data_IF_270911011123
#
_entry.id   IF_270911011123
#
_cell.length_a   1.000
_cell.length_b   1.000
_cell.length_c   1.000
_cell.angle_alpha   90.00
_cell.angle_beta   90.00
_cell.angle_gamma   90.00
#
_symmetry.space_group_name_H-M   'P 1'
#
loop_
_entity.id
_entity.type
_entity.pdbx_description
1 polymer ?
#
# COMPACT_ATOMS: atom_id res chain seq x y z
N UNK A 1 22.55 14.89 -24.14
CA UNK A 1 22.78 16.57 -24.01
C UNK A 1 23.35 16.69 -22.12
N UNK A 2 24.44 17.80 -22.73
CA UNK A 2 24.67 17.95 -21.27
C UNK A 2 24.04 18.92 -20.67
N UNK A 3 23.79 19.16 -19.47
CA UNK A 3 22.68 19.91 -19.39
C UNK A 3 23.65 21.16 -18.35
N UNK A 4 23.62 22.30 -19.30
CA UNK A 4 24.19 23.66 -18.54
C UNK A 4 24.27 23.65 -17.64
N UNK A 5 25.67 23.45 -16.78
CA UNK A 5 25.36 23.93 -15.36
C UNK A 5 24.95 25.12 -14.81
N UNK A 6 24.00 25.47 -14.14
CA UNK A 6 24.03 26.73 -13.47
C UNK A 6 24.90 27.01 -12.09
N UNK A 7 25.36 28.12 -12.72
CA UNK A 7 26.60 28.82 -11.47
C UNK A 7 26.46 29.85 -10.62
N UNK A 8 26.04 30.37 -9.81
CA UNK A 8 25.50 31.06 -9.11
C UNK A 8 26.77 31.77 -8.23
N UNK A 9 27.05 33.01 -8.56
CA UNK A 9 28.44 33.44 -8.16
C UNK A 9 28.77 34.64 -7.42
N UNK A 10 29.08 34.71 -6.64
CA UNK A 10 29.14 35.98 -5.05
C UNK A 10 30.71 36.98 -5.61
N UNK A 11 29.87 37.31 -6.32
CA UNK A 11 31.41 38.74 -6.82
C UNK A 11 31.16 39.66 -6.98
N UNK A 12 31.74 40.51 -6.21
CA UNK A 12 31.76 42.04 -6.39
C UNK A 12 32.51 42.87 -8.20
N UNK A 13 33.40 41.84 -8.31
CA UNK A 13 34.40 42.19 -9.61
C UNK A 13 33.92 41.30 -10.49
N UNK A 14 33.57 42.08 -11.67
CA UNK A 14 33.52 41.58 -12.78
C UNK A 14 34.53 41.05 -13.72
N UNK A 15 36.06 41.67 -13.64
CA UNK A 15 36.95 41.35 -14.15
C UNK A 15 37.00 39.82 -13.44
N UNK A 16 37.32 39.74 -12.18
CA UNK A 16 37.41 38.27 -11.48
C UNK A 16 36.37 37.10 -11.71
N UNK A 17 35.50 37.40 -11.59
CA UNK A 17 34.23 36.81 -12.69
C UNK A 17 34.42 36.11 -13.85
N UNK A 18 35.01 37.29 -14.84
CA UNK A 18 35.64 37.02 -16.26
C UNK A 18 37.19 36.19 -16.22
N UNK A 19 37.69 36.03 -15.01
CA UNK A 19 38.75 35.03 -14.75
C UNK A 19 38.66 33.34 -14.54
N UNK A 20 36.98 33.14 -13.80
CA UNK A 20 37.25 32.28 -13.38
C UNK A 20 36.14 31.62 -14.83
N UNK A 21 35.40 32.18 -15.71
CA UNK A 21 34.84 31.98 -16.66
C UNK A 21 35.62 31.55 -17.56
N UNK A 22 36.86 32.01 -17.90
CA UNK A 22 38.43 31.58 -18.63
C UNK A 22 38.50 30.14 -18.55
N UNK A 23 38.41 30.29 -17.02
CA UNK A 23 39.26 29.27 -16.18
C UNK A 23 38.36 27.76 -17.00
N UNK A 24 36.60 28.00 -16.79
CA UNK A 24 35.35 27.00 -16.80
C UNK A 24 35.80 26.74 -18.70
N UNK A 25 35.47 27.89 -19.17
CA UNK A 25 35.62 27.46 -20.32
C UNK A 25 37.10 26.98 -21.56
N UNK A 26 38.24 27.33 -20.45
CA UNK A 26 39.61 26.16 -20.96
C UNK A 26 39.06 24.36 -21.06
N UNK A 27 38.43 24.59 -20.03
CA UNK A 27 37.97 22.96 -19.00
C UNK A 27 36.55 22.61 -20.06
N UNK A 28 36.27 22.89 -20.98
CA UNK A 28 35.18 22.79 -22.02
C UNK A 28 33.77 22.68 -21.04
N UNK A 29 33.60 22.97 -19.61
CA UNK A 29 32.53 23.32 -18.69
C UNK A 29 31.56 24.18 -19.47
N UNK A 30 30.12 23.46 -19.87
CA UNK A 30 29.13 24.51 -20.79
C UNK A 30 28.40 25.18 -19.63
N UNK A 31 28.12 25.96 -18.88
CA UNK A 31 27.46 26.59 -17.83
C UNK A 31 26.57 28.09 -18.07
N UNK A 32 25.93 28.24 -17.45
CA UNK A 32 24.83 29.24 -17.16
C UNK A 32 25.02 30.27 -15.93
N UNK A 33 25.75 30.91 -15.50
CA UNK A 33 26.40 31.87 -14.91
C UNK A 33 25.35 33.24 -14.34
N UNK A 34 24.71 33.16 -13.20
CA UNK A 34 24.30 34.36 -12.49
C UNK A 34 25.16 34.65 -11.47
N UNK A 35 25.83 36.44 -11.50
CA UNK A 35 26.82 36.82 -10.77
C UNK A 35 25.71 38.25 -9.97
N UNK A 36 26.48 37.87 -8.82
CA UNK A 36 25.04 38.39 -7.59
C UNK A 36 26.60 39.30 -6.57
N UNK A 37 26.39 40.58 -5.86
CA UNK A 37 27.15 41.16 -4.88
C UNK A 37 27.02 41.39 -4.02
N UNK A 38 25.73 40.82 -3.55
CA UNK A 38 24.55 41.14 -2.33
C UNK A 38 24.00 40.78 -1.33
N UNK A 39 23.15 40.68 -0.29
CA UNK A 39 22.75 39.84 0.14
C UNK A 39 21.13 39.66 -0.36
N UNK A 40 20.66 40.80 -0.92
CA UNK A 40 19.45 39.84 -1.37
C UNK A 40 19.10 39.80 -2.87
N UNK A 41 19.81 40.01 -3.43
CA UNK A 41 20.45 39.25 -4.32
C UNK A 41 20.68 38.08 -4.72
N UNK A 42 21.85 37.27 -3.55
CA UNK A 42 21.75 36.35 -3.68
C UNK A 42 20.49 35.41 -2.69
N UNK A 43 20.19 35.79 -2.00
CA UNK A 43 18.87 35.40 -1.51
C UNK A 43 17.90 34.94 -2.64
N UNK A 44 17.30 36.34 -3.15
CA UNK A 44 16.45 36.11 -4.72
C UNK A 44 16.78 34.66 -6.15
N UNK A 45 18.34 34.72 -5.97
CA UNK A 45 18.63 34.27 -7.29
C UNK A 45 18.70 32.45 -6.29
N UNK A 46 18.87 32.10 -5.07
CA UNK A 46 18.70 30.72 -4.53
C UNK A 46 16.97 30.17 -5.30
N UNK A 47 16.48 31.09 -5.02
CA UNK A 47 14.96 30.22 -5.10
C UNK A 47 14.41 31.03 -6.58
N UNK A 48 14.87 31.73 -7.70
CA UNK A 48 14.39 32.22 -8.81
C UNK A 48 15.36 31.36 -9.97
N UNK A 49 16.86 31.48 -9.67
CA UNK A 49 17.52 30.67 -11.04
C UNK A 49 17.93 29.16 -10.36
N UNK A 50 18.01 28.91 -9.20
CA UNK A 50 18.13 27.66 -8.72
C UNK A 50 19.20 27.19 -9.05
N UNK A 51 20.87 26.96 -8.63
CA UNK A 51 21.74 26.93 -9.03
C UNK A 51 21.91 25.60 -8.81
N UNK A 52 23.27 25.10 -9.66
CA UNK A 52 23.36 23.34 -9.21
C UNK A 52 24.63 23.68 -8.02
N UNK A 53 25.44 25.01 -8.47
CA UNK A 53 26.99 24.91 -7.44
C UNK A 53 26.64 26.58 -7.25
N UNK A 54 27.17 27.03 -5.79
CA UNK A 54 27.43 28.30 -5.80
C UNK A 54 29.10 28.67 -5.49
N UNK A 55 29.53 29.67 -6.39
CA UNK A 55 31.15 29.83 -5.99
C UNK A 55 30.86 31.47 -5.56
N UNK A 56 31.50 31.51 -4.21
CA UNK A 56 31.51 33.14 -3.85
C UNK A 56 33.04 33.15 -3.50
N UNK A 57 33.02 34.54 -4.03
CA UNK A 57 34.70 35.24 -2.41
C UNK A 57 33.86 35.65 -1.56
N UNK A 58 35.04 35.61 -0.87
CA UNK A 58 34.95 35.76 0.85
C UNK A 58 34.97 37.37 1.03
N UNK A 59 35.25 37.88 0.21
CA UNK A 59 35.39 39.79 0.48
C UNK A 59 34.82 40.83 -0.44
N UNK A 60 34.19 40.58 0.06
CA UNK A 60 32.98 41.26 -0.37
C UNK A 60 32.17 42.44 0.43
N UNK A 61 32.07 44.03 0.51
CA UNK A 61 32.41 45.01 1.01
C UNK A 61 31.10 45.02 2.04
N UNK A 62 29.99 44.41 1.90
CA UNK A 62 28.58 44.43 2.70
C UNK A 62 28.16 42.99 2.85
N UNK A 63 28.45 41.59 2.09
CA UNK A 63 27.89 40.42 2.57
C UNK A 63 29.11 39.34 2.01
N UNK A 64 29.46 38.54 3.23
CA UNK A 64 30.66 37.90 3.36
C UNK A 64 30.50 36.45 2.89
N UNK A 65 31.42 35.15 2.46
CA UNK A 65 31.01 33.63 2.17
C UNK A 65 30.42 33.39 3.05
N UNK A 66 30.51 33.66 4.52
CA UNK A 66 30.36 32.91 5.74
C UNK A 66 28.31 32.96 5.87
N UNK A 67 28.37 34.24 5.60
CA UNK A 67 27.00 34.76 5.85
C UNK A 67 26.24 34.18 4.64
N UNK A 68 26.35 34.37 3.01
CA UNK A 68 26.10 33.20 2.16
C UNK A 68 25.97 31.52 2.63
N UNK A 69 27.28 31.12 3.17
CA UNK A 69 27.62 29.93 3.44
C UNK A 69 25.32 29.75 4.79
N UNK A 70 25.77 30.23 5.83
CA UNK A 70 24.67 30.53 6.67
C UNK A 70 23.28 30.05 6.37
N UNK A 71 23.39 31.34 4.98
CA UNK A 71 21.77 31.22 4.29
C UNK A 71 21.69 30.13 3.81
N UNK A 72 22.28 29.56 2.97
CA UNK A 72 22.26 28.51 1.99
C UNK A 72 21.70 27.07 3.38
N UNK A 73 22.56 26.83 4.72
CA UNK A 73 22.12 25.88 5.66
C UNK A 73 20.97 26.10 6.97
N UNK A 74 20.40 27.52 6.55
CA UNK A 74 18.86 27.60 7.12
C UNK A 74 17.92 27.58 6.65
N UNK A 75 18.29 27.57 4.94
CA UNK A 75 17.07 26.87 4.26
C UNK A 75 17.32 25.80 3.61
N UNK A 76 18.09 24.92 4.57
CA UNK A 76 18.26 23.51 4.59
C UNK A 76 18.67 23.08 2.49
N UNK A 77 19.47 24.46 1.71
CA UNK A 77 19.78 24.09 0.62
C UNK A 77 20.82 22.43 0.60
N UNK A 78 20.87 21.76 -0.42
CA UNK A 78 21.52 20.79 -0.67
C UNK A 78 22.59 21.12 -2.02
N UNK A 79 23.47 22.63 -2.33
CA UNK A 79 23.68 22.95 -3.43
C UNK A 79 25.43 23.36 -2.70
N UNK A 80 26.05 22.33 -4.00
CA UNK A 80 27.33 22.49 -3.45
C UNK A 80 27.99 23.55 -3.76
N UNK A 81 29.12 24.67 -2.17
CA UNK A 81 29.58 26.01 -2.23
C UNK A 81 31.12 25.83 -2.13
N UNK A 82 31.73 26.39 -2.95
CA UNK A 82 33.05 26.57 -3.63
C UNK A 82 33.34 27.87 -2.74
N UNK A 83 34.40 28.08 -2.10
CA UNK A 83 34.88 29.26 -1.89
C UNK A 83 35.91 29.67 -3.30
N UNK A 84 35.80 31.11 -3.74
CA UNK A 84 36.96 31.17 -4.52
C UNK A 84 37.61 32.50 -4.20
N UNK A 85 38.48 32.85 -3.96
CA UNK A 85 39.50 34.14 -2.82
C UNK A 85 40.54 34.56 -3.48
N UNK A 86 41.32 35.58 -3.04
CA UNK A 86 42.22 36.07 -3.73
C UNK A 86 43.67 35.92 -2.75
N UNK A 87 43.21 35.81 -1.38
CA UNK A 87 44.08 35.49 -0.11
C UNK A 87 42.84 35.74 1.20
N UNK A 88 43.41 33.72 1.80
CA UNK A 88 42.95 33.47 2.81
C UNK A 88 44.05 33.34 4.00
N UNK A 89 43.68 33.00 5.06
CA UNK A 89 44.39 32.42 5.94
C UNK A 89 43.87 31.16 6.24
N UNK A 90 45.39 29.90 6.13
CA UNK A 90 44.93 28.52 6.44
C UNK A 90 43.43 28.49 7.94
N UNK A 91 43.60 29.00 8.55
CA UNK A 91 42.72 29.12 9.71
C UNK A 91 41.28 29.03 8.96
N UNK A 92 41.08 30.73 8.36
CA UNK A 92 39.51 30.71 7.64
C UNK A 92 39.39 29.55 6.91
N UNK A 93 40.06 29.27 5.96
CA UNK A 93 40.05 28.12 5.01
C UNK A 93 39.51 26.58 5.56
N UNK A 94 40.07 26.20 6.71
CA UNK A 94 39.59 24.99 7.54
C UNK A 94 37.88 25.12 7.88
N UNK A 95 38.21 26.97 8.62
CA UNK A 95 36.85 27.37 9.40
C UNK A 95 35.58 27.16 8.40
N UNK A 96 35.66 27.58 7.21
CA UNK A 96 34.89 27.59 6.08
C UNK A 96 33.98 26.27 5.93
N UNK A 97 35.58 25.09 5.52
CA UNK A 97 35.24 23.80 5.68
C UNK A 97 34.07 22.97 6.80
N UNK A 98 34.64 23.58 7.63
CA UNK A 98 34.18 23.07 8.59
C UNK A 98 32.60 23.73 9.46
N UNK A 99 32.45 24.56 8.24
CA UNK A 99 30.77 25.15 7.90
C UNK A 99 30.04 24.65 7.00
N UNK A 100 30.47 23.59 6.45
CA UNK A 100 30.14 22.51 5.08
C UNK A 100 30.27 23.67 3.58
N UNK A 101 30.90 24.46 3.45
CA UNK A 101 31.65 24.57 2.33
C UNK A 101 32.46 23.58 1.91
N UNK A 102 32.48 22.79 0.24
CA UNK A 102 32.78 21.62 -0.13
C UNK A 102 34.12 21.67 -0.31
N UNK A 103 34.63 22.94 -0.93
CA UNK A 103 36.02 23.02 -0.98
C UNK A 103 36.41 24.84 -1.40
N UNK A 104 37.55 25.07 -1.15
CA UNK A 104 37.84 26.50 -1.12
C UNK A 104 39.23 26.46 -2.73
N UNK A 105 38.72 27.28 -3.56
CA UNK A 105 40.21 27.66 -4.40
C UNK A 105 40.57 29.45 -4.64
N UNK A 106 42.07 29.25 -4.18
CA UNK A 106 42.45 30.41 -4.70
C UNK A 106 42.60 31.10 -6.25
N UNK A 107 42.14 32.39 -6.07
CA UNK A 107 41.61 33.31 -7.52
C UNK A 107 43.61 33.29 -8.23
N UNK A 108 44.96 33.26 -7.63
CA UNK A 108 46.29 32.95 -8.16
C UNK A 108 46.21 31.07 -9.08
N UNK A 109 45.16 30.33 -8.26
CA UNK A 109 45.05 29.30 -9.09
C UNK A 109 44.11 28.51 -9.31
N UNK A 110 43.26 29.37 -10.82
CA UNK A 110 42.10 29.15 -10.86
C UNK A 110 42.10 27.84 -11.66
N UNK A 111 43.17 27.18 -12.19
CA UNK A 111 43.24 26.07 -12.48
C UNK A 111 42.50 25.33 -12.29
N UNK A 112 42.93 24.58 -10.62
CA UNK A 112 42.34 23.85 -10.18
C UNK A 112 40.27 24.03 -9.48
N UNK A 113 39.97 24.97 -10.30
CA UNK A 113 38.30 25.25 -9.68
C UNK A 113 37.18 24.36 -10.71
N UNK A 114 38.04 23.95 -12.07
CA UNK A 114 37.06 22.92 -12.54
C UNK A 114 37.01 20.94 -12.40
N UNK A 115 38.26 21.00 -11.35
CA UNK A 115 38.26 19.82 -10.76
C UNK A 115 37.45 20.21 -9.71
N UNK A 116 37.22 21.11 -8.90
CA UNK A 116 36.90 21.30 -7.78
C UNK A 116 35.58 21.52 -7.84
N UNK A 117 34.69 21.86 -8.89
CA UNK A 117 33.40 21.74 -9.30
C UNK A 117 32.83 20.30 -9.49
N UNK A 118 33.84 19.55 -10.45
CA UNK A 118 33.64 18.10 -10.25
C UNK A 118 33.22 17.36 -9.31
N UNK A 119 34.20 17.58 -8.21
CA UNK A 119 34.27 16.80 -7.09
C UNK A 119 33.16 17.11 -5.73
N UNK A 120 32.85 18.31 -6.26
CA UNK A 120 31.89 18.92 -5.62
C UNK A 120 30.65 18.03 -5.31
N UNK A 121 30.21 18.30 -6.85
CA UNK A 121 28.87 17.98 -7.51
C UNK A 121 29.01 16.51 -7.58
N UNK A 122 29.59 15.84 -7.84
CA UNK A 122 29.44 14.29 -7.39
C UNK A 122 29.75 13.80 -6.26
N UNK A 123 30.08 14.60 -5.37
CA UNK A 123 29.95 14.21 -3.63
C UNK A 123 28.12 14.19 -3.29
N UNK A 124 28.26 15.33 -3.71
CA UNK A 124 26.48 15.39 -3.48
C UNK A 124 26.00 14.99 -4.19
N UNK A 125 25.82 14.44 -5.62
CA UNK A 125 25.39 13.06 -5.86
C UNK A 125 25.10 12.07 -5.40
N UNK A 126 26.30 11.60 -4.78
CA UNK A 126 26.24 10.49 -4.49
C UNK A 126 25.61 10.28 -2.56
N UNK A 127 25.63 11.32 -1.85
CA UNK A 127 25.06 11.50 -0.62
C UNK A 127 23.78 11.68 -1.05
N UNK A 128 23.28 12.11 -1.66
CA UNK A 128 21.60 12.44 -2.16
C UNK A 128 20.99 10.80 -2.91
N UNK A 129 22.10 10.29 -3.18
CA UNK A 129 21.40 9.39 -3.89
C UNK A 129 21.47 7.96 -3.13
N UNK A 130 22.21 8.39 -1.90
CA UNK A 130 22.70 7.24 -0.76
C UNK A 130 21.02 7.43 0.19
N UNK A 131 20.84 9.17 0.18
CA UNK A 131 19.71 9.26 1.47
C UNK A 131 18.54 8.63 0.95
N UNK A 132 18.26 8.57 -0.41
CA UNK A 132 17.35 7.95 -1.25
C UNK A 132 17.05 6.86 -1.51
N UNK A 133 18.29 5.97 -1.09
CA UNK A 133 18.10 4.34 -1.19
C UNK A 133 18.35 4.02 0.62
N UNK A 134 18.48 4.93 1.38
CA UNK A 134 18.27 4.50 2.40
C UNK A 134 16.97 4.77 3.10
N UNK A 135 16.59 5.94 2.47
CA UNK A 135 14.72 5.88 2.63
C UNK A 135 14.15 4.88 1.80
N UNK A 136 14.30 4.43 0.57
CA UNK A 136 13.53 3.06 0.07
C UNK A 136 13.98 2.32 0.77
N UNK A 137 15.05 1.74 0.94
CA UNK A 137 15.35 0.29 2.23
C UNK A 137 14.45 0.47 3.34
N UNK A 138 14.68 1.90 4.09
CA UNK A 138 13.84 1.70 5.31
C UNK A 138 12.22 1.45 5.02
N UNK A 139 11.32 2.06 3.77
CA UNK A 139 10.04 1.90 3.60
C UNK A 139 10.09 0.41 3.42
N UNK A 140 11.13 -0.19 2.43
CA UNK A 140 10.51 -1.93 1.97
C UNK A 140 10.91 -2.79 3.79
N UNK A 141 11.63 -2.42 4.16
CA UNK A 141 12.18 -3.20 5.63
C UNK A 141 10.50 -3.09 6.59
N UNK A 142 10.21 -1.82 6.72
CA UNK A 142 8.68 -1.77 6.99
C UNK A 142 7.99 -2.86 6.52
N UNK A 143 8.14 -2.76 5.46
CA UNK A 143 6.51 -3.39 4.79
C UNK A 143 6.90 -4.98 5.11
N UNK A 144 7.93 -5.01 4.63
CA UNK A 144 8.66 -6.94 5.27
C UNK A 144 8.46 -7.59 6.53
N UNK A 145 8.67 -6.24 7.18
CA UNK A 145 8.24 -6.63 9.28
C UNK A 145 6.72 -6.50 9.05
N UNK A 146 5.96 -5.98 8.25
CA UNK A 146 4.59 -5.70 8.69
C UNK A 146 3.99 -7.14 8.05
N UNK A 147 4.76 -7.48 6.68
CA UNK A 147 3.82 -9.11 6.22
C UNK A 147 4.24 -10.10 7.09
N UNK A 148 5.34 -10.11 7.98
CA UNK A 148 6.28 -11.06 8.16
C UNK A 148 5.26 -11.46 9.26
N UNK A 149 4.55 -10.13 9.97
CA UNK A 149 3.65 -10.12 11.41
C UNK A 149 2.14 -10.62 10.89
N UNK A 150 2.17 -10.45 9.54
CA UNK A 150 0.97 -10.55 9.38
C UNK A 150 0.70 -12.46 9.21
N UNK A 151 1.93 -12.98 8.42
CA UNK A 151 2.40 -14.45 8.00
C UNK A 151 2.18 -15.24 9.62
N UNK A 152 2.90 -14.85 10.62
CA UNK A 152 2.99 -15.62 11.40
C UNK A 152 2.01 -15.14 12.31
N UNK A 153 0.52 -14.50 12.42
CA UNK A 153 -0.87 -14.39 13.14
C UNK A 153 -1.39 -15.55 12.20
N UNK A 154 -1.27 -15.65 10.80
CA UNK A 154 -1.81 -16.18 10.44
C UNK A 154 -1.93 -17.88 10.42
N UNK A 155 -0.10 -18.40 10.19
CA UNK A 155 -0.07 -19.68 10.68
C UNK A 155 -0.33 -20.19 11.81
N UNK A 156 -0.57 -18.78 12.79
CA UNK A 156 -0.93 -19.37 14.46
C UNK A 156 -2.25 -19.37 14.47
N UNK A 157 -3.17 -18.66 14.24
CA UNK A 157 -4.35 -18.60 13.49
C UNK A 157 -4.85 -20.19 13.31
N UNK A 158 -4.32 -20.58 11.75
CA UNK A 158 -4.53 -21.72 10.93
C UNK A 158 -4.46 -22.99 12.21
N UNK A 159 -3.15 -22.62 12.54
CA UNK A 159 -2.87 -24.16 13.95
C UNK A 159 -3.93 -24.03 14.83
N UNK A 160 -4.48 -23.22 15.52
CA UNK A 160 -5.43 -22.95 16.30
C UNK A 160 -6.62 -23.65 16.20
N UNK A 161 -6.96 -23.47 14.49
CA UNK A 161 -8.34 -23.53 14.35
C UNK A 161 -8.56 -24.88 13.62
N UNK A 162 -7.35 -25.66 13.13
CA UNK A 162 -7.04 -26.80 12.55
C UNK A 162 -7.17 -27.83 14.07
N UNK A 163 -6.65 -27.73 15.13
CA UNK A 163 -6.61 -28.07 16.58
C UNK A 163 -7.94 -28.42 16.83
N UNK A 164 -8.58 -27.30 17.09
CA UNK A 164 -9.77 -27.41 18.16
C UNK A 164 -11.04 -28.32 17.38
N UNK A 165 -11.76 -28.91 16.02
CA UNK A 165 -12.09 -30.00 15.70
C UNK A 165 -11.24 -30.99 15.70
N UNK A 166 -9.75 -31.09 15.55
CA UNK A 166 -9.46 -32.50 15.55
C UNK A 166 -9.16 -33.05 17.14
N UNK A 167 -9.26 -31.97 17.50
CA UNK A 167 -9.44 -32.48 19.34
C UNK A 167 -10.93 -33.06 19.91
N UNK A 168 -11.40 -32.05 19.23
CA UNK A 168 -13.39 -32.91 19.35
C UNK A 168 -13.14 -34.33 18.79
N UNK A 169 -12.75 -35.14 17.39
CA UNK A 169 -12.75 -36.02 16.73
C UNK A 169 -12.08 -36.25 17.48
N UNK A 170 -10.79 -36.65 18.24
CA UNK A 170 -10.58 -36.91 19.16
C UNK A 170 -10.75 -37.66 20.47
N UNK A 171 -11.86 -36.48 21.02
CA UNK A 171 -12.18 -36.43 22.00
C UNK A 171 -13.60 -37.51 22.39
N UNK A 172 -13.71 -37.23 20.96
CA UNK A 172 -15.88 -37.93 20.28
C UNK A 172 -14.77 -39.65 20.54
N UNK A 173 -14.43 -40.07 19.71
CA UNK A 173 -13.54 -41.00 19.30
C UNK A 173 -13.05 -42.20 20.34
N UNK A 174 -12.31 -41.52 21.80
CA UNK A 174 -12.28 -42.06 23.00
C UNK A 174 -13.37 -42.18 23.79
N UNK A 175 -14.02 -40.84 23.98
CA UNK A 175 -15.69 -41.32 24.88
C UNK A 175 -16.49 -42.76 23.91
N UNK A 176 -16.45 -42.90 22.20
CA UNK A 176 -17.23 -43.81 21.71
C UNK A 176 -16.42 -45.25 22.26
N UNK A 177 -15.08 -45.25 22.51
CA UNK A 177 -14.30 -46.34 22.85
C UNK A 177 -14.47 -46.78 24.26
N UNK A 178 -14.92 -46.13 25.07
CA UNK A 178 -15.48 -46.04 25.83
C UNK A 178 -16.86 -46.85 26.59
N UNK A 179 -17.59 -46.59 25.88
CA UNK A 179 -19.43 -46.92 25.99
C UNK A 179 -19.43 -47.73 24.62
N UNK A 180 -18.36 -48.83 24.74
CA UNK A 180 -18.84 -49.75 23.79
C UNK A 180 -20.12 -50.49 23.92
N UNK A 181 -20.56 -50.65 24.92
CA UNK A 181 -21.36 -51.49 25.65
C UNK A 181 -22.98 -50.76 25.66
N UNK A 182 -23.32 -49.71 25.49
CA UNK A 182 -24.04 -48.79 25.16
C UNK A 182 -25.01 -48.77 23.78
N UNK A 183 -26.48 -48.79 23.94
CA UNK A 183 -27.07 -48.66 22.44
C UNK A 183 -26.62 -48.23 21.03
N UNK A 184 -27.29 -48.64 20.31
CA UNK A 184 -26.74 -47.96 18.46
C UNK A 184 -26.74 -46.60 18.19
N UNK A 185 -27.89 -46.27 18.90
CA UNK A 185 -28.54 -44.91 19.09
C UNK A 185 -27.49 -43.44 19.58
N UNK A 186 -26.67 -44.24 20.30
CA UNK A 186 -25.50 -43.39 21.11
C UNK A 186 -24.12 -43.39 19.80
N UNK A 187 -24.01 -44.64 19.50
CA UNK A 187 -23.07 -44.78 18.37
C UNK A 187 -23.08 -44.02 17.36
N UNK A 188 -24.34 -43.91 16.86
CA UNK A 188 -25.02 -42.59 15.87
C UNK A 188 -24.53 -41.34 15.65
N UNK A 189 -24.93 -41.47 17.07
CA UNK A 189 -24.56 -39.62 17.67
C UNK A 189 -23.56 -39.52 17.59
N UNK A 190 -22.59 -39.74 18.28
CA UNK A 190 -21.24 -39.75 18.06
C UNK A 190 -19.93 -39.79 16.62
N UNK A 191 -20.57 -40.31 15.67
CA UNK A 191 -20.48 -40.42 14.35
C UNK A 191 -20.73 -39.40 13.58
N UNK A 192 -22.32 -39.14 13.82
CA UNK A 192 -22.69 -37.61 13.93
C UNK A 192 -22.08 -36.23 13.91
N UNK A 193 -21.54 -36.52 15.71
CA UNK A 193 -20.45 -35.55 15.82
C UNK A 193 -19.24 -35.23 15.87
N UNK A 194 -18.68 -36.20 15.05
CA UNK A 194 -17.40 -36.60 14.31
C UNK A 194 -17.38 -35.83 12.79
N UNK A 195 -18.36 -36.35 12.21
CA UNK A 195 -18.93 -36.06 10.47
C UNK A 195 -18.72 -34.61 11.00
N UNK A 196 -19.43 -34.09 11.45
CA UNK A 196 -19.59 -32.49 11.46
C UNK A 196 -18.40 -32.08 11.91
N UNK A 197 -17.66 -32.34 13.24
CA UNK A 197 -16.34 -31.55 13.37
C UNK A 197 -15.09 -32.15 12.07
N UNK A 198 -15.10 -32.89 11.56
CA UNK A 198 -14.71 -33.41 10.14
C UNK A 198 -15.15 -32.14 8.98
N UNK A 199 -16.31 -32.22 8.78
CA UNK A 199 -16.63 -31.16 8.01
C UNK A 199 -16.37 -29.62 8.41
N UNK A 200 -16.07 -29.55 9.22
CA UNK A 200 -15.60 -28.25 9.91
C UNK A 200 -14.38 -28.02 9.20
N UNK A 201 -13.72 -29.33 9.70
CA UNK A 201 -12.26 -29.46 8.96
C UNK A 201 -12.10 -29.14 7.87
N UNK A 202 -12.75 -29.65 6.64
CA UNK A 202 -12.23 -29.69 5.38
C UNK A 202 -13.13 -28.39 4.82
N UNK A 203 -14.11 -27.55 5.55
CA UNK A 203 -14.27 -26.22 5.31
C UNK A 203 -13.25 -25.16 5.42
N UNK A 204 -12.53 -25.19 6.77
CA UNK A 204 -11.37 -24.34 6.80
C UNK A 204 -10.35 -24.80 6.21
N UNK A 205 -10.15 -25.98 5.78
CA UNK A 205 -8.94 -26.01 4.54
C UNK A 205 -9.20 -25.25 2.87
N UNK A 206 -10.15 -25.53 2.65
CA UNK A 206 -10.92 -25.06 1.64
C UNK A 206 -10.93 -23.58 1.49
N UNK A 207 -11.06 -22.96 3.09
CA UNK A 207 -10.83 -21.06 3.37
C UNK A 207 -9.46 -21.18 2.87
N UNK A 208 -8.67 -22.06 3.34
CA UNK A 208 -6.97 -21.63 3.21
C UNK A 208 -6.21 -21.93 2.01
N UNK A 209 -7.21 -22.69 1.32
CA UNK A 209 -6.56 -23.15 -0.20
C UNK A 209 -6.86 -22.11 -1.18
N UNK A 210 -7.99 -21.53 -0.70
CA UNK A 210 -8.50 -20.05 -1.87
C UNK A 210 -7.88 -19.26 -1.50
N UNK A 211 -7.78 -19.07 -0.28
CA UNK A 211 -6.68 -17.39 0.12
C UNK A 211 -5.21 -17.95 -0.40
N UNK A 212 -4.75 -19.10 -0.39
CA UNK A 212 -3.23 -19.36 -1.21
C UNK A 212 -3.25 -19.27 -2.42
N UNK A 213 -4.51 -19.56 -3.15
CA UNK A 213 -4.45 -19.49 -4.89
C UNK A 213 -4.56 -17.91 -4.98
N UNK A 214 -5.30 -17.37 -4.52
CA UNK A 214 -5.56 -15.74 -4.76
C UNK A 214 -4.46 -14.82 -4.11
N UNK A 215 -3.77 -15.53 -3.68
CA UNK A 215 -1.85 -15.17 -3.37
C UNK A 215 -1.22 -14.85 -4.96
N UNK A 216 -1.39 -16.42 -5.16
CA UNK A 216 -0.51 -16.40 -6.47
C UNK A 216 -0.97 -16.32 -7.29
N UNK A 217 -2.13 -16.37 -7.97
CA UNK A 217 -3.15 -16.41 -9.18
C UNK A 217 -2.74 -14.90 -9.87
N UNK A 218 -2.09 -14.78 -11.02
CA UNK A 218 -2.26 -13.28 -11.89
C UNK A 218 -3.84 -12.99 -12.42
N UNK A 219 -3.58 -11.50 -12.86
CA UNK A 219 -5.23 -10.95 -13.09
C UNK A 219 -5.48 -11.39 -14.18
N UNK A 220 -6.03 -12.52 -15.14
CA UNK A 220 -7.01 -12.71 -16.05
C UNK A 220 -8.18 -12.00 -16.02
N UNK A 221 -8.55 -10.96 -17.27
CA UNK A 221 -9.31 -10.00 -17.05
C UNK A 221 -10.22 -10.53 -18.68
N UNK A 222 -11.55 -11.29 -18.02
CA UNK A 222 -12.84 -11.42 -19.05
C UNK A 222 -13.88 -11.08 -19.19
N UNK A 223 -15.03 -11.37 -19.81
CA UNK A 223 -16.31 -10.75 -20.01
C UNK A 223 -17.45 -11.58 -18.97
N UNK A 224 -17.61 -10.48 -17.83
CA UNK A 224 -18.28 -11.38 -17.08
C UNK A 224 -19.71 -11.45 -17.30
N UNK A 225 -20.36 -12.60 -17.52
CA UNK A 225 -22.38 -12.58 -17.28
C UNK A 225 -22.86 -12.79 -16.20
N UNK A 226 -23.02 -11.85 -15.05
CA UNK A 226 -22.92 -10.97 -14.01
C UNK A 226 -24.56 -12.29 -13.67
N UNK A 227 -25.19 -11.77 -14.63
CA UNK A 227 -26.46 -12.88 -13.96
C UNK A 227 -26.64 -14.39 -14.45
N UNK A 228 -25.56 -14.87 -15.22
CA UNK A 228 -25.59 -16.11 -15.04
C UNK A 228 -24.53 -16.80 -14.07
N UNK A 229 -23.35 -15.94 -13.61
CA UNK A 229 -22.39 -16.15 -12.36
C UNK A 229 -23.51 -16.13 -10.90
N UNK A 230 -24.25 -14.87 -10.79
CA UNK A 230 -25.30 -14.90 -9.84
C UNK A 230 -25.89 -16.25 -9.24
N UNK A 231 -26.66 -16.77 -10.49
CA UNK A 231 -27.63 -17.80 -10.47
C UNK A 231 -26.58 -18.84 -10.12
N UNK A 232 -25.09 -19.09 -10.97
CA UNK A 232 -25.16 -20.53 -10.67
C UNK A 232 -24.42 -20.58 -9.08
N UNK A 233 -23.66 -19.70 -8.49
CA UNK A 233 -23.67 -18.97 -7.05
C UNK A 233 -24.76 -19.51 -6.39
N UNK A 234 -26.23 -19.04 -6.63
CA UNK A 234 -27.26 -19.77 -5.37
C UNK A 234 -27.71 -21.20 -5.85
N UNK A 235 -27.51 -21.89 -7.09
CA UNK A 235 -27.34 -23.17 -7.07
C UNK A 235 -25.99 -23.79 -6.43
N UNK A 236 -25.27 -23.44 -6.29
CA UNK A 236 -24.23 -23.93 -5.21
C UNK A 236 -24.09 -24.03 -4.38
N UNK A 237 -24.85 -22.67 -3.25
CA UNK A 237 -25.10 -22.68 -1.88
C UNK A 237 -26.69 -23.50 -1.58
N UNK A 238 -27.25 -24.22 -2.57
CA UNK A 238 -28.73 -24.56 -2.31
C UNK A 238 -28.83 -25.38 -0.96
N UNK A 239 -27.71 -26.17 -0.59
CA UNK A 239 -27.57 -27.17 0.41
C UNK A 239 -27.48 -26.23 1.59
N UNK A 240 -27.22 -25.06 1.34
CA UNK A 240 -27.06 -23.98 3.05
C UNK A 240 -28.47 -24.27 3.74
N UNK A 241 -28.26 -24.64 5.00
CA UNK A 241 -29.65 -24.08 5.79
C UNK A 241 -30.25 -22.59 5.51
N UNK A 242 -31.27 -22.84 5.52
CA UNK A 242 -31.97 -21.57 5.35
C UNK A 242 -32.10 -20.91 4.12
N UNK A 243 -31.78 -21.85 2.96
CA UNK A 243 -31.67 -21.16 1.03
C UNK A 243 -33.12 -21.16 1.22
N UNK A 244 -34.03 -22.32 1.20
CA UNK A 244 -35.27 -22.86 0.58
C UNK A 244 -36.30 -21.52 1.42
N UNK A 245 -35.92 -20.93 2.72
CA UNK A 245 -36.82 -19.85 3.09
C UNK A 245 -36.58 -18.26 2.60
N UNK A 246 -36.16 -18.15 1.75
CA UNK A 246 -35.27 -17.05 1.11
C UNK A 246 -35.92 -16.41 -0.05
N UNK A 247 -36.67 -14.95 0.27
CA UNK A 247 -36.64 -14.70 -1.00
C UNK A 247 -35.56 -14.03 -1.64
N UNK A 248 -35.37 -14.21 -2.71
CA UNK A 248 -34.25 -13.77 -3.85
C UNK A 248 -34.76 -12.78 -4.85
N UNK A 249 -34.13 -11.50 -4.54
CA UNK A 249 -34.12 -10.75 -5.70
C UNK A 249 -32.93 -9.86 -6.19
N UNK A 250 -33.04 -10.18 -7.69
CA UNK A 250 -31.41 -9.70 -8.30
C UNK A 250 -32.21 -8.69 -9.55
N UNK A 251 -31.77 -7.41 -9.14
CA UNK A 251 -31.77 -6.40 -10.12
C UNK A 251 -30.73 -5.85 -10.88
N UNK A 252 -30.34 -6.48 -12.02
CA UNK A 252 -29.35 -6.03 -12.97
C UNK A 252 -29.34 -5.22 -13.84
N UNK A 253 -29.08 -3.75 -13.95
CA UNK A 253 -29.36 -3.13 -15.21
C UNK A 253 -28.19 -3.22 -15.81
N UNK A 254 -27.83 -3.87 -17.22
CA UNK A 254 -27.30 -4.92 -18.17
C UNK A 254 -26.75 -4.33 -19.42
N UNK A 255 -27.05 -3.22 -19.66
CA UNK A 255 -26.84 -2.15 -21.10
C UNK A 255 -25.34 -2.18 -21.34
N UNK A 256 -24.18 -2.40 -20.30
CA UNK A 256 -22.65 -2.30 -20.81
C UNK A 256 -22.21 -3.43 -20.61
N UNK A 257 -21.07 -4.23 -21.17
CA UNK A 257 -20.64 -5.30 -20.73
C UNK A 257 -19.59 -4.69 -19.56
N UNK A 258 -19.60 -6.11 -18.41
CA UNK A 258 -18.75 -6.07 -17.71
C UNK A 258 -17.46 -6.90 -17.60
N UNK A 259 -16.23 -6.58 -17.56
CA UNK A 259 -14.69 -7.42 -17.56
C UNK A 259 -14.01 -7.28 -15.93
N UNK A 260 -13.63 -7.77 -16.03
CA UNK A 260 -13.25 -8.46 -14.46
C UNK A 260 -12.18 -9.71 -14.48
N UNK A 261 -12.12 -10.30 -13.30
CA UNK A 261 -11.40 -11.32 -13.18
C UNK A 261 -12.72 -12.18 -12.82
N UNK A 262 -12.75 -13.22 -13.32
CA UNK A 262 -13.97 -14.21 -13.04
C UNK A 262 -13.95 -15.06 -11.64
N UNK A 263 -12.76 -15.93 -11.41
CA UNK A 263 -12.68 -16.43 -10.23
C UNK A 263 -12.35 -15.39 -8.99
N UNK A 264 -11.84 -14.78 -8.94
CA UNK A 264 -12.69 -13.25 -7.87
C UNK A 264 -13.32 -12.85 -7.57
N UNK A 265 -14.38 -12.77 -8.24
CA UNK A 265 -15.80 -11.82 -8.46
C UNK A 265 -17.01 -13.27 -7.97
N UNK A 266 -16.12 -14.72 -8.89
CA UNK A 266 -17.30 -15.41 -7.82
C UNK A 266 -16.94 -16.14 -6.55
N UNK A 267 -15.58 -15.38 -5.99
CA UNK A 267 -15.04 -16.03 -4.77
C UNK A 267 -15.99 -14.68 -4.00
N UNK A 268 -15.71 -13.78 -4.44
CA UNK A 268 -16.09 -12.88 -3.29
C UNK A 268 -18.01 -13.00 -3.09
N UNK A 269 -18.58 -12.90 -4.60
CA UNK A 269 -19.70 -13.11 -4.28
C UNK A 269 -20.77 -14.26 -3.06
N UNK A 270 -19.44 -15.43 -3.97
CA UNK A 270 -19.87 -16.96 -3.21
C UNK A 270 -19.66 -16.01 -1.75
N UNK A 271 -18.78 -15.68 -1.02
CA UNK A 271 -18.57 -15.28 -0.06
C UNK A 271 -20.00 -14.63 0.86
N UNK A 272 -19.95 -13.40 0.04
CA UNK A 272 -21.40 -12.40 0.49
C UNK A 272 -22.50 -13.00 0.63
N UNK A 273 -23.19 -13.60 -0.34
CA UNK A 273 -23.76 -14.78 -0.58
C UNK A 273 -24.50 -15.54 0.99
N UNK A 274 -23.87 -16.68 0.49
CA UNK A 274 -23.14 -17.30 1.56
C UNK A 274 -23.10 -16.43 3.22
N UNK A 275 -22.20 -15.68 3.75
CA UNK A 275 -22.69 -15.05 4.80
C UNK A 275 -24.18 -14.51 5.25
N UNK A 276 -24.84 -13.78 4.08
CA UNK A 276 -26.32 -13.45 4.02
C UNK A 276 -27.29 -15.10 3.89
N UNK A 277 -26.73 -15.73 3.53
CA UNK A 277 -28.09 -17.11 4.30
C UNK A 277 -27.55 -17.47 5.35
N UNK A 278 -26.21 -17.54 5.81
CA UNK A 278 -25.95 -18.03 7.41
C UNK A 278 -26.80 -17.20 8.22
N UNK A 279 -26.40 -16.07 8.33
CA UNK A 279 -26.26 -14.84 9.30
C UNK A 279 -28.27 -14.45 8.96
N UNK A 280 -28.96 -14.91 8.48
CA UNK A 280 -30.51 -14.81 8.46
C UNK A 280 -30.76 -15.03 10.06
N UNK A 281 -31.62 -13.83 10.25
CA UNK A 281 -33.07 -14.01 11.30
C UNK A 281 -34.13 -14.97 11.07
N UNK A 282 -33.61 -16.46 11.77
CA UNK A 282 -34.76 -17.35 11.79
C UNK A 282 -36.03 -17.00 12.46
N UNK A 283 -36.21 -15.95 13.75
CA UNK A 283 -37.18 -15.17 13.87
C UNK A 283 -38.03 -14.62 13.15
N UNK A 284 -37.60 -14.04 11.42
CA UNK A 284 -38.42 -13.11 10.87
C UNK A 284 -39.83 -13.96 10.36
N UNK A 285 -41.11 -13.76 9.77
CA UNK A 285 -41.47 -14.32 8.89
C UNK A 285 -41.16 -14.53 7.27
N UNK A 286 -40.56 -14.07 7.08
CA UNK A 286 -39.73 -13.67 5.79
C UNK A 286 -38.09 -12.99 5.58
N UNK A 287 -37.51 -13.66 5.09
CA UNK A 287 -36.15 -13.43 4.70
C UNK A 287 -35.33 -13.14 3.50
N UNK A 288 -35.09 -11.86 2.82
CA UNK A 288 -34.51 -11.61 1.90
C UNK A 288 -33.48 -11.73 1.53
N UNK A 289 -32.95 -11.69 0.79
CA UNK A 289 -31.53 -11.24 0.12
C UNK A 289 -32.18 -10.33 -1.53
N UNK A 290 -31.48 -9.55 -1.76
CA UNK A 290 -31.67 -8.10 -2.01
C UNK A 290 -30.15 -8.39 -3.28
N UNK A 291 -30.05 -8.55 -4.35
CA UNK A 291 -28.88 -8.22 -4.93
C UNK A 291 -29.21 -7.41 -6.12
N UNK A 292 -28.44 -5.94 -6.21
CA UNK A 292 -28.79 -4.83 -7.06
C UNK A 292 -27.58 -4.61 -8.14
N UNK A 293 -27.34 -4.27 -9.45
CA UNK A 293 -26.25 -4.07 -10.00
C UNK A 293 -26.26 -3.23 -11.13
N UNK A 294 -25.59 -2.22 -10.81
CA UNK A 294 -25.19 -0.61 -11.77
C UNK A 294 -24.17 -0.95 -12.13
N UNK A 295 -24.09 -0.83 -13.74
CA UNK A 295 -22.84 -0.64 -14.33
C UNK A 295 -22.23 0.39 -15.34
N UNK A 296 -21.17 1.27 -15.55
CA UNK A 296 -21.29 2.27 -15.80
C UNK A 296 -19.81 1.79 -17.16
N UNK A 297 -19.22 2.87 -17.99
CA UNK A 297 -18.17 2.40 -18.42
C UNK A 297 -16.81 2.78 -17.65
N UNK A 298 -16.45 2.73 -16.52
CA UNK A 298 -15.98 2.84 -15.47
C UNK A 298 -15.53 1.99 -14.28
N UNK A 299 -16.70 2.00 -13.88
CA UNK A 299 -17.31 0.79 -12.79
C UNK A 299 -18.35 -0.12 -12.58
N UNK A 300 -18.30 -1.03 -12.12
CA UNK A 300 -19.91 -1.95 -11.42
C UNK A 300 -19.72 -1.05 -9.96
N UNK A 301 -20.98 -1.33 -9.57
CA UNK A 301 -21.62 -1.38 -8.07
C UNK A 301 -22.50 -2.32 -8.16
N UNK A 302 -21.99 -3.35 -7.05
CA UNK A 302 -22.65 -4.35 -6.54
C UNK A 302 -23.30 -4.24 -5.10
N UNK A 303 -24.52 -4.45 -4.65
CA UNK A 303 -24.72 -4.04 -3.56
C UNK A 303 -25.77 -5.39 -2.98
N UNK A 304 -25.60 -6.05 -2.22
CA UNK A 304 -26.01 -7.08 -1.85
C UNK A 304 -26.42 -6.63 -0.36
N UNK A 305 -27.96 -6.86 0.08
CA UNK A 305 -28.52 -6.11 1.22
C UNK A 305 -29.54 -7.43 1.51
N UNK A 306 -29.36 -7.80 2.78
CA UNK A 306 -30.10 -8.69 3.79
C UNK A 306 -31.40 -8.27 4.65
N UNK A 307 -32.35 -8.63 5.14
CA UNK A 307 -32.91 -8.38 6.18
C UNK A 307 -32.17 -9.75 7.35
N UNK A 308 -31.10 -9.99 7.60
CA UNK A 308 -30.61 -11.15 8.64
C UNK A 308 -30.27 -10.41 10.61
N UNK A 309 -29.40 -10.91 10.94
CA UNK A 309 -29.35 -10.40 12.47
C UNK A 309 -28.58 -9.06 12.40
N UNK A 310 -27.92 -8.51 11.13
CA UNK A 310 -26.74 -7.66 11.31
C UNK A 310 -25.69 -7.89 12.33
N UNK A 311 -24.81 -6.88 11.85
CA UNK A 311 -23.55 -6.41 12.77
C UNK A 311 -23.62 -5.45 13.74
N UNK A 312 -23.53 -5.89 15.05
CA UNK A 312 -23.17 -5.18 15.88
C UNK A 312 -21.92 -3.72 15.89
N UNK A 313 -22.33 -2.81 16.13
CA UNK A 313 -21.29 -1.90 16.03
C UNK A 313 -19.53 -1.70 16.64
N UNK A 314 -19.76 -2.52 17.78
CA UNK A 314 -18.34 -2.35 18.22
C UNK A 314 -17.61 -3.44 17.17
N UNK A 315 -18.13 -4.59 16.51
CA UNK A 315 -17.93 -5.45 15.70
C UNK A 315 -17.22 -4.98 14.42
N UNK A 316 -18.09 -4.24 13.86
CA UNK A 316 -17.85 -3.39 12.18
C UNK A 316 -16.56 -3.42 12.20
N UNK A 317 -15.79 -2.68 13.02
CA UNK A 317 -14.26 -2.39 12.67
C UNK A 317 -13.28 -3.50 12.81
N UNK A 318 -13.97 -4.88 13.04
CA UNK A 318 -13.04 -6.12 13.51
C UNK A 318 -13.45 -6.81 12.61
N UNK A 319 -14.55 -6.89 11.55
CA UNK A 319 -15.20 -7.82 11.05
C UNK A 319 -14.12 -8.15 9.67
N UNK A 320 -13.55 -7.25 9.15
CA UNK A 320 -12.37 -7.47 7.88
C UNK A 320 -10.58 -8.14 9.00
N UNK A 321 -10.84 -8.72 10.06
CA UNK A 321 -9.74 -8.79 10.74
C UNK A 321 -9.69 -10.43 10.12
N UNK A 322 -8.68 -10.91 10.29
CA UNK A 322 -8.26 -12.20 9.95
C UNK A 322 -9.30 -13.05 10.77
N UNK A 323 -9.45 -14.18 10.86
CA UNK A 323 -9.81 -15.24 11.78
C UNK A 323 -11.07 -14.42 12.86
N UNK A 324 -11.66 -13.37 12.59
CA UNK A 324 -12.57 -12.96 13.52
C UNK A 324 -14.11 -13.49 13.52
N UNK A 325 -14.25 -13.50 14.27
CA UNK A 325 -15.81 -14.20 14.72
C UNK A 325 -17.12 -13.19 15.89
N UNK A 326 -18.01 -12.79 15.31
CA UNK A 326 -18.58 -11.65 16.08
C UNK A 326 -19.92 -12.42 16.87
N UNK A 327 -19.57 -14.06 16.83
CA UNK A 327 -20.21 -14.79 17.49
C UNK A 327 -19.91 -16.09 17.91
N UNK A 328 -19.50 -16.14 18.92
CA UNK A 328 -19.05 -18.09 19.31
C UNK A 328 -20.00 -19.38 18.24
N UNK A 329 -21.38 -19.03 17.83
CA UNK A 329 -21.86 -19.93 17.57
C UNK A 329 -22.66 -20.19 15.82
N UNK A 330 -21.46 -19.05 14.87
CA UNK A 330 -21.05 -18.88 13.77
C UNK A 330 -20.27 -20.24 12.76
N UNK A 331 -20.67 -20.85 12.33
CA UNK A 331 -20.07 -22.36 11.44
C UNK A 331 -19.49 -21.10 10.45
N UNK A 332 -17.79 -21.10 10.49
CA UNK A 332 -16.47 -20.91 9.36
C UNK A 332 -15.55 -20.40 10.42
N UNK A 333 -14.54 -20.86 9.46
CA UNK A 333 -13.01 -20.27 10.04
C UNK A 333 -12.76 -18.76 10.51
N UNK A 334 -13.98 -17.85 9.62
CA UNK A 334 -13.39 -16.59 10.24
C UNK A 334 -12.82 -15.62 8.97
N UNK A 335 -12.50 -16.34 8.22
CA UNK A 335 -11.44 -16.07 6.48
C UNK A 335 -12.50 -15.31 6.01
N UNK A 336 -13.67 -15.41 5.81
CA UNK A 336 -14.45 -15.23 4.69
C UNK A 336 -14.36 -13.67 4.07
N UNK A 337 -15.09 -12.73 5.25
CA UNK A 337 -15.05 -11.26 4.85
C UNK A 337 -13.40 -10.66 5.14
N UNK A 338 -12.75 -11.23 5.41
CA UNK A 338 -10.97 -11.06 5.30
C UNK A 338 -10.43 -11.21 3.96
N UNK A 339 -10.51 -12.52 2.69
CA UNK A 339 -10.22 -12.87 1.81
C UNK A 339 -11.11 -11.45 0.98
N UNK A 340 -12.61 -11.70 1.03
CA UNK A 340 -13.31 -11.19 -0.04
C UNK A 340 -12.84 -9.29 0.13
N UNK A 341 -12.05 -8.59 0.92
CA UNK A 341 -11.50 -7.54 1.10
C UNK A 341 -10.04 -8.20 0.46
N UNK A 342 -8.99 -8.99 1.10
CA UNK A 342 -8.04 -9.15 -0.02
C UNK A 342 -8.17 -9.00 -1.15
N UNK A 343 -9.12 -9.72 -2.03
CA UNK A 343 -9.79 -10.01 -3.45
C UNK A 343 -10.10 -8.70 -3.79
N UNK A 344 -11.03 -7.51 -3.33
CA UNK A 344 -11.33 -6.21 -3.77
C UNK A 344 -10.16 -5.40 -3.78
N UNK A 345 -9.22 -5.47 -3.15
CA UNK A 345 -8.28 -4.74 -3.13
C UNK A 345 -6.88 -5.07 -4.22
N UNK A 346 -7.29 -6.38 -4.60
CA UNK A 346 -6.51 -7.00 -5.78
C UNK A 346 -7.06 -6.68 -6.89
N UNK A 347 -8.17 -6.18 -7.07
CA UNK A 347 -8.61 -5.66 -8.25
C UNK A 347 -9.17 -4.21 -8.33
N UNK A 348 -8.58 -3.84 -7.55
CA UNK A 348 -8.66 -2.18 -7.35
C UNK A 348 -9.67 -1.41 -6.67
N UNK A 349 -10.54 -2.52 -5.98
CA UNK A 349 -12.06 -2.10 -5.89
C UNK A 349 -11.67 -1.48 -4.33
N UNK A 350 -13.41 -1.05 -3.93
CA UNK A 350 -13.61 -0.99 -2.91
C UNK A 350 -15.02 -1.89 -2.02
N UNK A 351 -15.43 -2.04 -0.55
CA UNK A 351 -15.78 -2.89 0.15
C UNK A 351 -16.36 -1.90 0.86
N UNK A 352 -17.93 -1.56 1.08
CA UNK A 352 -18.59 -0.84 2.30
C UNK A 352 -19.60 -1.43 2.97
N UNK A 353 -19.39 -1.85 4.30
CA UNK A 353 -20.86 -2.72 5.06
C UNK A 353 -20.89 -1.88 6.00
N UNK A 354 -22.45 -1.49 5.90
CA UNK A 354 -23.65 -0.98 6.55
C UNK A 354 -24.82 -1.98 6.86
N UNK A 355 -24.54 -1.84 8.37
CA UNK A 355 -25.70 -2.90 9.22
C UNK A 355 -26.02 -1.99 10.59
N UNK A 356 -26.77 -3.02 10.56
CA UNK A 356 -28.00 -2.26 11.39
C UNK A 356 -28.08 -3.45 12.40
N UNK A 357 -27.98 -3.95 14.12
CA UNK A 357 -28.08 -5.32 14.88
C UNK A 357 -29.26 -5.32 14.95
N UNK A 358 -29.81 -6.51 14.63
CA UNK A 358 -30.84 -6.68 14.80
C UNK A 358 -32.01 -6.46 13.57
N UNK A 359 -31.31 -6.00 12.41
CA UNK A 359 -32.46 -5.30 11.44
C UNK A 359 -31.74 -6.14 10.13
N UNK A 360 -30.56 -5.39 9.48
CA UNK A 360 -30.62 -5.57 7.96
C UNK A 360 -28.37 -5.48 8.43
N UNK A 361 -28.23 -6.14 6.72
CA UNK A 361 -26.72 -5.65 6.28
C UNK A 361 -26.66 -5.18 5.12
N UNK A 362 -26.22 -4.45 4.58
CA UNK A 362 -26.16 -3.87 3.01
C UNK A 362 -24.81 -3.78 2.85
N UNK A 363 -23.95 -4.84 1.76
CA UNK A 363 -22.60 -4.84 1.60
C UNK A 363 -22.97 -3.73 -0.55
N UNK A 364 -21.88 -2.87 0.26
CA UNK A 364 -21.58 -2.36 -1.36
C UNK A 364 -20.81 -2.89 -1.58
N UNK A 365 -20.03 -3.70 -3.05
CA UNK A 365 -18.47 -3.99 -3.89
C UNK A 365 -19.05 -3.03 -4.74
N UNK A 366 -17.55 -2.40 -5.47
CA UNK A 366 -17.30 -1.60 -6.32
C UNK A 366 -16.34 -2.04 -6.94
N UNK A 367 -15.99 -1.96 -8.25
CA UNK A 367 -14.83 -2.72 -8.86
C UNK A 367 -14.18 -1.76 -10.08
N UNK A 368 -13.54 -1.60 -10.38
CA UNK A 368 -13.17 -1.24 -11.80
C UNK A 368 -13.45 -1.62 -12.99
N UNK A 369 -14.06 -1.47 -14.08
CA UNK A 369 -14.52 -1.84 -15.17
C UNK A 369 -13.31 -1.94 -16.73
N UNK A 370 -12.42 -3.20 -16.37
CA UNK A 370 -11.37 -3.29 -16.71
C UNK A 370 -11.52 -3.54 -18.11
N UNK A 371 -12.27 -2.99 -18.98
CA UNK A 371 -12.11 -3.52 -20.52
C UNK A 371 -10.89 -3.58 -21.12
N UNK A 372 -10.45 -5.10 -21.92
CA UNK A 372 -9.12 -4.77 -22.53
C UNK A 372 -8.88 -3.70 -23.68
N UNK A 373 -7.87 -2.96 -22.91
CA UNK A 373 -7.39 -2.66 -24.26
C UNK A 373 -7.07 -3.11 -25.70
N UNK A 374 -8.02 -2.77 -26.65
CA UNK A 374 -7.03 -3.43 -28.12
C UNK A 374 -6.39 -3.33 -28.27
#
# INVERSE_FOLDING_TARGET
>A
METELRILMLEDMEEDAGLIDRALHREKIAFNRLRVDGRDGFTEALDSFKPDIILSDHSLPQFNSIEALDICQEKKLDIPFILVTGAVSEEFAVNCLKKGADDYVLKSNLSRLPLAIRYALRQHQYENARKENENILRQQNQELIKINSELDSFVYSISHNLRSPLASVLGLVNIAKLDVEKSKEMGDHYLNLIEGSVSKLDHTLKEILDYSKNVRTEVDISEINLKELIKEIFEQLKYLKGHKELEKSIDINNDIPFYSNAYRLSSILSNLISNAIKYRDEAKEKCFIKISVSITPFDISIQIHDNGIGIHPDYLPSVYKMFYRGTNSSDGAGLGLYIVKEMVEKLDGSLVINSKFGMETQIILTLPNCKPSN
#
